data_IF_586573067559
#
_entry.id   IF_586573067559
#
_cell.length_a   1.000
_cell.length_b   1.000
_cell.length_c   1.000
_cell.angle_alpha   90.00
_cell.angle_beta   90.00
_cell.angle_gamma   90.00
#
_symmetry.space_group_name_H-M   'P 1'
#
loop_
_entity.id
_entity.type
_entity.pdbx_description
1 polymer ?
#
# COMPACT_ATOMS: atom_id res chain seq x y z
N UNK A 1 0.30 -84.12 33.31
CA UNK A 1 1.07 -83.77 34.76
C UNK A 1 0.02 -82.60 35.48
N UNK A 2 -0.42 -82.77 36.44
CA UNK A 2 -0.85 -81.23 37.29
C UNK A 2 -1.87 -80.18 36.68
N UNK A 3 -2.82 -81.02 36.94
CA UNK A 3 -4.05 -79.63 37.67
C UNK A 3 -3.63 -78.16 38.33
N UNK A 4 -5.07 -77.85 37.85
CA UNK A 4 -5.55 -76.60 39.23
C UNK A 4 -6.08 -75.47 38.48
N UNK A 5 -7.31 -75.40 38.48
CA UNK A 5 -8.66 -74.72 39.27
C UNK A 5 -8.81 -73.66 40.14
N UNK A 6 -9.79 -72.60 39.65
CA UNK A 6 -10.38 -71.58 40.46
C UNK A 6 -9.72 -69.90 39.45
N UNK A 7 -9.87 -68.67 39.88
CA UNK A 7 -11.63 -68.61 40.03
C UNK A 7 -11.92 -67.45 39.24
N UNK A 8 -13.12 -66.87 38.80
CA UNK A 8 -13.87 -65.84 38.85
C UNK A 8 -14.28 -64.54 39.46
N UNK A 9 -13.66 -63.47 39.04
CA UNK A 9 -14.08 -62.27 39.90
C UNK A 9 -14.13 -61.30 39.07
N UNK A 10 -16.04 -60.79 38.66
CA UNK A 10 -15.90 -59.66 38.45
C UNK A 10 -16.41 -59.00 39.26
N UNK A 11 -15.70 -57.34 38.48
CA UNK A 11 -16.02 -56.31 38.89
C UNK A 11 -16.11 -55.09 37.70
N UNK A 12 -17.20 -54.07 37.80
CA UNK A 12 -17.50 -53.33 36.70
C UNK A 12 -17.08 -52.23 37.58
N UNK A 13 -18.01 -50.77 36.65
CA UNK A 13 -17.38 -49.68 36.23
C UNK A 13 -16.24 -48.85 36.07
N UNK A 14 -15.65 -47.78 35.23
CA UNK A 14 -16.62 -46.80 34.84
C UNK A 14 -16.29 -46.55 33.19
N UNK A 15 -16.84 -45.29 32.99
CA UNK A 15 -16.63 -44.50 31.72
C UNK A 15 -15.19 -43.51 31.54
N UNK A 16 -14.75 -43.30 30.83
CA UNK A 16 -13.89 -42.46 30.01
C UNK A 16 -14.14 -41.66 28.87
N UNK A 17 -15.23 -40.82 28.59
CA UNK A 17 -14.92 -40.54 26.91
C UNK A 17 -14.29 -39.10 27.10
N UNK A 18 -13.15 -39.23 26.53
CA UNK A 18 -12.17 -38.01 26.46
C UNK A 18 -12.41 -37.08 25.36
N UNK A 19 -13.58 -36.06 25.71
CA UNK A 19 -14.07 -34.92 24.49
C UNK A 19 -12.39 -33.97 24.55
N UNK A 20 -11.93 -34.27 23.71
CA UNK A 20 -10.74 -33.65 23.36
C UNK A 20 -11.28 -32.25 22.62
N UNK A 21 -11.31 -30.76 23.53
CA UNK A 21 -11.91 -29.86 23.26
C UNK A 21 -10.52 -28.93 22.82
N UNK A 22 -10.41 -28.43 21.36
CA UNK A 22 -9.10 -27.77 20.76
C UNK A 22 -10.20 -26.31 21.01
N UNK A 23 -9.24 -25.70 22.19
CA UNK A 23 -9.64 -24.37 21.91
C UNK A 23 -8.28 -23.30 20.74
N UNK A 24 -8.90 -23.45 19.51
CA UNK A 24 -8.53 -22.27 19.04
C UNK A 24 -8.94 -20.87 19.36
N UNK A 25 -7.97 -19.94 19.70
CA UNK A 25 -7.60 -18.96 20.14
C UNK A 25 -6.79 -18.62 18.83
N UNK A 26 -7.93 -18.02 17.68
CA UNK A 26 -7.28 -17.71 16.81
C UNK A 26 -6.82 -16.15 17.58
N UNK A 27 -5.65 -16.16 17.51
CA UNK A 27 -4.75 -14.92 17.77
C UNK A 27 -4.71 -14.39 16.66
N UNK A 28 -5.70 -13.16 16.35
CA UNK A 28 -5.10 -12.39 14.91
C UNK A 28 -3.85 -11.84 15.32
N UNK A 29 -3.44 -12.12 14.18
CA UNK A 29 -1.96 -12.00 13.92
C UNK A 29 -1.71 -10.53 13.50
N UNK A 30 -1.75 -9.60 14.45
CA UNK A 30 -1.74 -8.48 14.34
C UNK A 30 -0.40 -8.43 13.47
N UNK A 31 -0.55 -7.96 11.97
CA UNK A 31 0.53 -7.75 11.44
C UNK A 31 1.54 -6.87 11.54
N UNK A 32 3.30 -7.31 11.78
CA UNK A 32 4.07 -6.33 11.50
C UNK A 32 3.73 -5.47 11.15
N UNK A 33 3.10 -3.93 11.27
CA UNK A 33 2.93 -3.07 10.13
C UNK A 33 4.67 -2.60 10.13
N UNK A 34 5.18 -2.65 8.91
CA UNK A 34 6.31 -2.71 8.73
C UNK A 34 7.20 -1.43 8.76
N UNK A 35 7.73 -1.13 10.17
CA UNK A 35 7.78 0.79 9.78
C UNK A 35 8.46 1.07 8.44
N UNK A 36 9.17 0.13 7.61
CA UNK A 36 9.87 0.36 6.31
C UNK A 36 8.82 1.44 5.02
N UNK A 37 7.37 1.29 5.47
CA UNK A 37 7.08 1.99 4.42
C UNK A 37 5.65 2.89 5.21
N UNK A 38 5.59 4.06 4.74
CA UNK A 38 5.08 5.16 5.42
C UNK A 38 4.98 6.60 4.53
N UNK A 39 4.23 6.51 3.47
CA UNK A 39 4.04 7.20 2.69
C UNK A 39 3.62 8.74 3.34
N UNK A 40 4.24 10.32 3.15
CA UNK A 40 3.81 11.33 3.06
C UNK A 40 2.90 11.81 3.28
N UNK A 41 1.77 12.42 3.79
CA UNK A 41 0.70 12.81 3.89
C UNK A 41 0.99 14.06 2.86
N UNK A 42 -0.09 14.23 2.11
CA UNK A 42 0.26 15.61 1.27
C UNK A 42 -0.53 16.68 2.22
N UNK A 43 0.34 17.69 2.58
CA UNK A 43 -0.13 18.54 3.27
C UNK A 43 -1.52 19.48 3.00
N UNK A 44 -1.86 20.24 4.06
CA UNK A 44 -2.70 21.64 3.37
C UNK A 44 -2.61 22.23 2.32
N UNK A 45 -1.33 22.94 2.51
CA UNK A 45 -0.94 23.50 1.31
C UNK A 45 -1.10 23.05 -0.50
N UNK A 46 -0.89 21.19 -0.75
CA UNK A 46 -1.28 20.74 -1.48
C UNK A 46 0.21 20.81 -2.34
N UNK A 47 1.07 21.24 -2.05
CA UNK A 47 2.44 21.60 -2.38
C UNK A 47 3.38 20.82 -1.98
N UNK A 48 4.42 20.22 -2.27
CA UNK A 48 5.58 19.73 -1.60
C UNK A 48 6.75 19.55 -2.28
N UNK A 49 7.36 20.85 -1.76
CA UNK A 49 9.18 20.42 -2.62
C UNK A 49 9.77 19.32 -1.69
N UNK A 50 10.74 18.26 -2.44
CA UNK A 50 11.62 17.36 -1.80
C UNK A 50 12.38 16.91 -2.82
N UNK A 51 13.07 15.67 -2.59
CA UNK A 51 14.16 15.02 -3.63
C UNK A 51 13.96 13.52 -3.42
N UNK A 52 13.58 13.09 -4.72
CA UNK A 52 14.25 11.90 -5.72
C UNK A 52 15.42 11.16 -4.85
N UNK A 53 15.51 10.18 -4.72
CA UNK A 53 17.10 9.55 -4.35
C UNK A 53 17.13 8.40 -3.67
N UNK A 54 18.02 7.86 -3.76
CA UNK A 54 18.70 6.09 -4.17
C UNK A 54 18.26 5.50 -2.60
N UNK A 55 17.50 6.42 -1.74
CA UNK A 55 17.66 5.88 -0.51
C UNK A 55 16.01 5.51 -0.03
N UNK A 56 15.08 5.98 -1.30
CA UNK A 56 14.04 5.89 -1.31
C UNK A 56 13.32 4.33 -1.87
N UNK A 57 12.00 3.83 -2.45
CA UNK A 57 11.31 3.06 -2.44
C UNK A 57 12.18 2.24 -3.68
N UNK A 58 13.12 1.25 -3.76
CA UNK A 58 13.55 0.88 -5.12
C UNK A 58 12.33 -0.13 -5.75
N UNK A 59 11.99 0.29 -6.93
CA UNK A 59 11.41 -0.28 -7.58
C UNK A 59 11.11 -1.42 -8.45
N UNK A 60 12.60 -1.88 -8.30
CA UNK A 60 13.17 -3.14 -8.98
C UNK A 60 13.92 -3.43 -10.35
N UNK A 61 13.64 -2.13 -11.27
CA UNK A 61 14.30 -2.33 -12.25
C UNK A 61 15.09 -0.92 -12.26
N UNK A 62 16.14 -1.28 -11.34
CA UNK A 62 16.96 -0.09 -10.60
C UNK A 62 16.97 1.18 -10.20
N UNK A 63 15.43 1.83 -10.32
CA UNK A 63 15.20 2.63 -10.39
C UNK A 63 14.96 2.91 -8.66
N UNK A 64 14.15 4.54 -8.20
CA UNK A 64 13.79 4.68 -6.82
C UNK A 64 12.32 5.71 -7.03
N UNK A 65 11.36 5.39 -5.82
CA UNK A 65 9.96 6.08 -6.04
C UNK A 65 9.69 6.10 -4.65
N UNK A 66 9.02 7.45 -4.76
CA UNK A 66 8.24 7.97 -3.34
C UNK A 66 6.86 8.31 -3.26
N UNK A 67 6.25 7.95 -2.26
CA UNK A 67 5.40 7.87 -2.49
C UNK A 67 4.80 8.55 -1.32
N UNK A 68 3.51 9.30 -1.61
CA UNK A 68 2.40 10.56 -1.02
C UNK A 68 1.30 9.98 -0.57
N UNK A 69 0.05 10.35 0.53
CA UNK A 69 -1.25 9.74 1.01
C UNK A 69 -1.97 11.13 0.56
N UNK A 70 -3.09 10.46 -0.51
CA UNK A 70 -3.86 11.79 0.35
C UNK A 70 -5.57 11.42 0.21
N UNK A 71 -6.30 11.62 0.84
CA UNK A 71 -7.53 11.79 1.14
C UNK A 71 -8.75 12.29 0.12
N UNK A 72 -9.29 11.27 -0.78
CA UNK A 72 -9.98 11.99 -2.36
C UNK A 72 -11.84 11.19 -1.80
N UNK A 73 -12.45 11.92 -2.73
CA UNK A 73 -13.97 11.28 -2.65
C UNK A 73 -14.02 11.17 -3.94
N UNK A 74 -15.36 10.36 -3.85
CA UNK A 74 -16.25 10.26 -5.17
C UNK A 74 -16.88 11.26 -5.83
N UNK A 75 -16.32 11.22 -7.02
CA UNK A 75 -16.60 12.51 -7.82
C UNK A 75 -15.21 13.80 -7.90
N UNK A 76 -14.30 13.54 -6.73
CA UNK A 76 -13.43 14.86 -6.88
C UNK A 76 -12.98 14.74 -8.51
N UNK A 77 -12.18 15.58 -9.07
CA UNK A 77 -11.68 15.68 -10.47
C UNK A 77 -9.81 16.30 -9.95
N UNK A 78 -9.34 15.63 -10.09
CA UNK A 78 -7.93 15.83 -9.40
C UNK A 78 -6.84 16.39 -10.52
N UNK A 79 -5.81 17.70 -10.63
CA UNK A 79 -4.67 17.70 -10.82
C UNK A 79 -4.02 17.48 -10.09
N UNK A 80 -2.65 16.27 -10.62
CA UNK A 80 -1.35 16.25 -10.19
C UNK A 80 -0.38 16.51 -11.10
N UNK A 81 0.54 17.88 -10.53
CA UNK A 81 1.51 18.76 -11.24
C UNK A 81 2.59 18.21 -10.94
N UNK A 82 3.98 17.37 -11.67
CA UNK A 82 5.11 17.00 -11.02
C UNK A 82 6.40 18.05 -12.03
N UNK A 83 6.90 18.22 -11.33
CA UNK A 83 7.84 19.61 -11.85
C UNK A 83 9.47 19.16 -11.61
N UNK A 84 10.04 18.65 -12.41
CA UNK A 84 11.70 18.58 -11.93
C UNK A 84 12.58 18.98 -13.13
N UNK A 85 13.77 19.84 -12.16
CA UNK A 85 14.43 20.21 -13.69
C UNK A 85 15.85 18.85 -13.71
N UNK A 86 15.60 18.36 -12.92
CA UNK A 86 16.55 17.11 -12.77
C UNK A 86 16.49 15.68 -13.38
N UNK A 87 15.29 15.71 -13.76
CA UNK A 87 14.95 14.53 -13.73
C UNK A 87 13.60 14.01 -15.05
N UNK A 88 13.39 13.31 -15.96
CA UNK A 88 11.98 13.35 -16.54
C UNK A 88 11.03 12.59 -15.77
N UNK A 89 9.95 13.56 -15.56
CA UNK A 89 9.13 12.72 -14.70
C UNK A 89 8.05 11.86 -14.75
N UNK A 90 7.35 10.73 -13.68
CA UNK A 90 6.09 10.14 -13.78
C UNK A 90 5.68 10.23 -12.62
N UNK A 91 4.22 10.79 -13.00
CA UNK A 91 2.80 10.15 -12.02
C UNK A 91 2.48 9.04 -12.03
N UNK A 92 2.33 8.38 -10.81
CA UNK A 92 1.27 7.15 -10.95
C UNK A 92 0.15 7.52 -9.33
N UNK A 93 -0.76 7.57 -10.01
CA UNK A 93 -2.23 7.30 -9.14
C UNK A 93 -2.30 6.05 -8.67
N UNK A 94 -2.14 5.46 -7.72
CA UNK A 94 -2.46 4.41 -7.14
C UNK A 94 -3.66 4.72 -6.38
N UNK A 95 -4.69 3.16 -5.68
CA UNK A 95 -5.20 2.97 -4.84
C UNK A 95 -5.25 2.64 -3.26
N UNK A 96 -5.71 2.53 -2.36
CA UNK A 96 -5.67 1.90 -1.24
C UNK A 96 -4.30 0.60 -1.20
N UNK A 97 -4.71 -0.20 -2.25
CA UNK A 97 -4.74 -1.27 -1.66
C UNK A 97 -3.15 -1.90 -2.89
N UNK A 98 -2.24 -0.44 -3.12
CA UNK A 98 -1.31 -0.39 -4.34
C UNK A 98 -1.68 -0.75 -5.42
N UNK A 99 -3.05 -0.80 -6.16
CA UNK A 99 -3.31 -1.13 -7.78
C UNK A 99 -3.54 0.04 -8.37
N UNK A 100 -2.69 -0.13 -9.33
CA UNK A 100 -2.92 1.67 -10.34
C UNK A 100 -3.91 1.89 -11.37
N UNK A 101 -4.50 2.85 -10.83
CA UNK A 101 -5.54 3.90 -11.07
C UNK A 101 -5.32 4.42 -12.93
N UNK A 102 -4.01 5.27 -12.44
CA UNK A 102 -3.77 6.26 -13.80
C UNK A 102 -2.11 6.50 -13.70
N UNK A 103 -1.60 6.48 -14.58
CA UNK A 103 -0.30 7.27 -14.56
C UNK A 103 -0.04 8.47 -15.51
N UNK A 104 0.80 8.95 -15.87
CA UNK A 104 0.99 10.01 -16.84
C UNK A 104 2.70 10.77 -16.58
N UNK A 105 3.75 10.85 -17.61
CA UNK A 105 4.95 10.85 -17.84
C UNK A 105 4.97 12.03 -18.40
N UNK A 106 3.50 12.65 -19.88
CA UNK A 106 3.58 13.75 -20.52
C UNK A 106 3.17 14.99 -19.86
N UNK A 107 3.74 16.31 -20.03
CA UNK A 107 2.75 17.57 -20.19
C UNK A 107 2.36 18.21 -21.20
N UNK A 108 1.87 19.12 -20.81
CA UNK A 108 1.35 19.84 -22.27
C UNK A 108 2.30 20.88 -22.82
N UNK A 109 3.11 21.06 -21.98
CA UNK A 109 4.30 22.51 -22.17
C UNK A 109 5.33 22.28 -23.08
N UNK A 110 5.60 20.61 -23.34
CA UNK A 110 6.63 19.97 -24.11
C UNK A 110 7.65 20.14 -23.78
N UNK A 111 7.73 19.92 -22.03
CA UNK A 111 9.01 19.58 -21.02
C UNK A 111 8.86 18.49 -21.00
N UNK A 112 10.02 17.95 -19.57
CA UNK A 112 10.19 16.39 -19.03
C UNK A 112 9.36 16.53 -17.84
N UNK A 113 7.96 17.49 -17.55
CA UNK A 113 6.85 17.50 -16.26
C UNK A 113 6.03 16.95 -16.92
N UNK A 114 5.46 15.97 -15.86
CA UNK A 114 4.14 15.37 -16.34
C UNK A 114 2.75 15.93 -15.30
N UNK A 115 1.60 15.81 -15.95
CA UNK A 115 0.47 16.24 -15.47
C UNK A 115 -0.47 15.58 -15.63
N UNK A 116 -0.80 14.94 -14.44
CA UNK A 116 -1.89 13.85 -14.61
C UNK A 116 -3.33 14.47 -14.16
N UNK A 117 -4.64 13.95 -14.70
CA UNK A 117 -5.97 14.51 -14.83
C UNK A 117 -6.64 13.52 -14.19
N UNK A 118 -7.53 13.34 -13.31
CA UNK A 118 -8.19 11.79 -13.12
C UNK A 118 -9.44 11.94 -12.27
N UNK A 119 -10.44 11.57 -12.84
CA UNK A 119 -11.82 11.81 -11.98
C UNK A 119 -11.66 10.64 -11.16
N UNK A 120 -12.06 10.78 -9.37
CA UNK A 120 -12.08 10.05 -8.74
C UNK A 120 -13.48 9.30 -9.03
N UNK A 121 -13.28 7.72 -8.81
CA UNK A 121 -14.37 6.93 -8.52
C UNK A 121 -14.94 6.29 -7.97
N UNK A 122 -14.31 6.38 -6.35
CA UNK A 122 -14.38 5.80 -5.07
C UNK A 122 -13.71 6.65 -3.77
N UNK A 123 -14.63 6.76 -2.92
CA UNK A 123 -14.21 7.47 -2.02
C UNK A 123 -12.97 6.78 -1.14
N UNK A 124 -11.45 7.31 -0.91
CA UNK A 124 -10.90 6.78 -0.24
C UNK A 124 -9.56 7.03 -0.29
N UNK A 125 -8.39 6.74 0.73
CA UNK A 125 -7.23 7.18 0.62
C UNK A 125 -6.33 6.50 -0.59
N UNK A 126 -6.10 7.38 -1.28
CA UNK A 126 -5.08 7.87 -2.45
C UNK A 126 -3.69 7.19 -2.63
N UNK A 127 -2.81 6.84 -3.08
CA UNK A 127 -1.11 6.87 -3.03
C UNK A 127 -0.24 7.54 -4.22
N UNK A 128 -0.10 8.68 -4.52
CA UNK A 128 0.71 9.44 -5.52
C UNK A 128 2.27 8.82 -5.22
N UNK A 129 2.56 8.21 -6.64
CA UNK A 129 4.05 7.95 -6.55
C UNK A 129 5.06 8.48 -7.89
N UNK A 130 5.52 9.03 -7.13
CA UNK A 130 6.65 9.97 -7.84
C UNK A 130 8.06 9.07 -8.21
N UNK A 131 8.37 9.36 -9.68
CA UNK A 131 9.33 8.24 -9.92
C UNK A 131 9.97 8.79 -11.12
N UNK A 132 11.10 8.62 -11.57
CA UNK A 132 11.90 8.96 -12.77
C UNK A 132 11.42 8.10 -13.70
N UNK A 133 11.58 8.42 -15.15
CA UNK A 133 11.60 8.02 -16.61
C UNK A 133 12.78 7.03 -16.39
N UNK A 134 13.21 5.98 -16.71
CA UNK A 134 14.62 5.42 -16.52
C UNK A 134 14.89 4.91 -15.07
N UNK A 135 16.62 4.02 -15.16
CA UNK A 135 16.83 3.30 -14.08
C UNK A 135 17.66 4.22 -12.74
N UNK A 136 17.81 5.46 -12.95
CA UNK A 136 19.12 6.51 -12.57
C UNK A 136 18.63 7.95 -12.14
N UNK A 137 17.43 8.14 -12.48
CA UNK A 137 16.88 9.72 -12.46
C UNK A 137 16.67 9.87 -11.27
N UNK A 138 16.86 10.86 -10.59
CA UNK A 138 16.76 11.63 -9.18
C UNK A 138 16.94 12.97 -9.28
N UNK A 139 16.65 13.87 -8.39
CA UNK A 139 17.00 15.20 -7.52
C UNK A 139 15.52 15.88 -7.43
N UNK A 140 15.82 17.11 -6.95
CA UNK A 140 14.87 18.40 -6.00
C UNK A 140 13.37 17.68 -7.45
N UNK A 141 12.81 18.31 -6.94
CA UNK A 141 10.62 18.05 -7.82
C UNK A 141 10.04 19.14 -6.95
N UNK A 142 9.22 19.35 -7.34
CA UNK A 142 8.27 20.08 -6.68
C UNK A 142 6.49 19.02 -6.91
N UNK A 143 5.77 18.42 -6.15
CA UNK A 143 4.49 17.63 -5.80
C UNK A 143 3.20 18.96 -6.07
N UNK A 144 2.38 18.85 -6.68
CA UNK A 144 1.37 19.84 -6.68
C UNK A 144 0.01 18.96 -6.87
N UNK A 145 -1.00 18.55 -5.74
CA UNK A 145 -2.18 18.03 -6.00
C UNK A 145 -3.57 19.12 -5.76
N UNK A 146 -4.12 19.42 -6.86
CA UNK A 146 -4.83 20.71 -6.84
C UNK A 146 -6.28 19.54 -7.56
N UNK A 147 -7.39 19.76 -6.23
CA UNK A 147 -8.91 19.20 -6.77
C UNK A 147 -10.00 20.28 -7.07
N UNK A 148 -9.94 20.28 -8.41
CA UNK A 148 -10.87 21.16 -9.40
C UNK A 148 -11.93 21.23 -8.64
N UNK A 149 -12.50 22.40 -8.96
CA UNK A 149 -13.83 23.05 -8.98
C UNK A 149 -14.72 23.08 -10.40
N UNK A 150 -15.76 22.47 -10.66
CA UNK A 150 -16.25 23.52 -11.52
C UNK A 150 -16.70 24.72 -11.50
N UNK A 151 -16.53 25.33 -12.53
CA UNK A 151 -16.90 26.78 -12.65
C UNK A 151 -18.43 26.91 -12.62
N UNK A 152 -18.93 27.61 -11.65
CA UNK A 152 -20.38 27.67 -11.39
C UNK A 152 -20.77 28.91 -12.74
#
# INVERSE_FOLDING_TARGET
MNNAFASRFHLALLFGASFLMMNLTATAARGQEHELYRPIQIPDSKEISDILSDKDIPTGDGGFARDYTVQLKEGDQVSVDLISDNFDTIITLMASDGSKVAENDDGPDGTTNSLLFYRISETGKYIIRVRAFGETGGGNFKLKVTRLKPID
#
